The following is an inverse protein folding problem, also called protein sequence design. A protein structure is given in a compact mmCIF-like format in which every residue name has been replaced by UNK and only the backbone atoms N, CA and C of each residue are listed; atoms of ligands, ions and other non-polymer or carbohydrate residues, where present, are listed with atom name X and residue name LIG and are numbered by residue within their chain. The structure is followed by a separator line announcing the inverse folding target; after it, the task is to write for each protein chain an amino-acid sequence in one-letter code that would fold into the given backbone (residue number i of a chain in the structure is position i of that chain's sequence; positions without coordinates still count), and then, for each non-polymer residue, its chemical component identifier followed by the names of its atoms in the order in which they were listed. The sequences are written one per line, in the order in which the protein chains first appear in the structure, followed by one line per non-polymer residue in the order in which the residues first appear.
data_IF_941143022933
#
_entry.id   IF_941143022933
#
_cell.length_a   1.000
_cell.length_b   1.000
_cell.length_c   1.000
_cell.angle_alpha   90.00
_cell.angle_beta   90.00
_cell.angle_gamma   90.00
#
_symmetry.space_group_name_H-M   'P 1'
#
loop_
_entity.id
_entity.type
_entity.pdbx_description
1 polymer ?
#
# COMPACT_ATOMS: atom_id res chain seq x y z
N UNK A 1 -17.47 -15.69 0.26
CA UNK A 1 -17.14 -15.24 -0.07
C UNK A 1 -16.52 -14.80 -0.98
N UNK A 2 -15.53 -15.31 -1.19
CA UNK A 2 -15.38 -15.91 -1.46
C UNK A 2 -14.75 -15.83 -2.74
N UNK A 3 -15.10 -15.92 -3.67
CA UNK A 3 -14.64 -16.27 -4.98
C UNK A 3 -14.41 -15.03 -5.89
N UNK A 4 -14.41 -13.80 -4.95
CA UNK A 4 -14.04 -12.95 -5.43
C UNK A 4 -12.68 -12.51 -6.28
N UNK A 5 -12.29 -12.32 -6.70
CA UNK A 5 -10.78 -12.27 -7.58
C UNK A 5 -10.63 -10.65 -7.56
N UNK A 6 -11.46 -9.73 -7.88
CA UNK A 6 -11.01 -8.30 -8.33
C UNK A 6 -11.44 -7.76 -6.91
N UNK A 7 -10.92 -6.98 -6.19
CA UNK A 7 -11.48 -5.77 -5.23
C UNK A 7 -10.80 -4.81 -5.59
N UNK A 8 -11.95 -3.51 -5.68
CA UNK A 8 -11.62 -2.48 -5.66
C UNK A 8 -12.10 -1.26 -4.47
N UNK A 9 -11.32 -0.69 -3.33
CA UNK A 9 -11.73 0.66 -2.83
C UNK A 9 -11.60 1.35 -2.54
N UNK A 10 -12.51 2.38 -3.28
CA UNK A 10 -12.84 3.75 -2.94
C UNK A 10 -12.57 4.18 -1.25
N UNK A 11 -11.58 4.96 -0.84
CA UNK A 11 -11.82 5.52 0.67
C UNK A 11 -11.36 7.08 0.42
N UNK A 12 -12.15 7.23 1.79
CA UNK A 12 -11.27 9.19 2.18
C UNK A 12 -10.55 9.14 3.10
N UNK A 13 -9.90 9.58 2.94
CA UNK A 13 -8.63 9.48 4.42
C UNK A 13 -8.62 11.29 5.25
N UNK A 14 -8.83 11.06 6.47
CA UNK A 14 -8.67 12.47 6.96
C UNK A 14 -7.03 12.53 7.65
N UNK A 15 -6.36 12.98 7.69
CA UNK A 15 -5.00 13.76 8.83
C UNK A 15 -4.24 12.18 8.58
N UNK A 16 -4.06 11.32 9.85
CA UNK A 16 -3.21 10.75 9.64
C UNK A 16 -3.73 9.37 10.08
N UNK A 17 -4.64 9.17 9.35
CA UNK A 17 -5.33 7.64 9.14
C UNK A 17 -4.54 6.82 8.88
N UNK A 18 -4.77 5.47 9.31
CA UNK A 18 -3.76 4.54 8.94
C UNK A 18 -4.12 3.50 7.83
N UNK A 19 -3.91 3.33 7.21
CA UNK A 19 -4.07 2.47 5.80
C UNK A 19 -4.74 0.90 5.98
N UNK A 20 -3.94 0.53 7.14
CA UNK A 20 -3.35 -1.01 7.48
C UNK A 20 -5.00 -1.36 7.85
N UNK A 21 -5.87 -1.07 8.44
CA UNK A 21 -6.74 -2.21 8.39
C UNK A 21 -7.53 -2.67 7.53
N UNK A 22 -7.29 -1.63 5.88
CA UNK A 22 -7.88 -2.20 5.11
C UNK A 22 -7.88 -3.74 4.03
N UNK A 23 -6.03 -4.14 5.00
CA UNK A 23 -5.82 -5.16 4.42
C UNK A 23 -7.02 -6.50 5.14
N UNK A 24 -7.19 -5.91 6.03
CA UNK A 24 -8.88 -6.99 6.49
C UNK A 24 -9.44 -7.44 5.11
N UNK A 25 -9.45 -6.53 4.32
CA UNK A 25 -10.65 -7.50 3.65
C UNK A 25 -10.14 -8.47 2.49
N UNK A 26 -8.51 -8.45 2.22
CA UNK A 26 -7.65 -9.26 1.42
C UNK A 26 -7.84 -10.40 2.27
N UNK A 27 -7.96 -10.60 3.31
CA UNK A 27 -7.38 -11.61 4.34
C UNK A 27 -9.07 -12.38 4.14
N UNK A 28 -10.24 -11.59 4.26
CA UNK A 28 -11.52 -12.33 3.56
C UNK A 28 -12.07 -12.44 2.54
N UNK A 29 -10.80 -12.60 1.75
CA UNK A 29 -11.04 -12.71 -0.20
C UNK A 29 -10.09 -13.75 -0.51
N UNK A 30 -10.05 -14.94 0.19
CA UNK A 30 -8.32 -15.79 -0.51
C UNK A 30 -8.33 -15.90 -1.45
N UNK A 31 -9.32 -15.59 -2.15
CA UNK A 31 -9.09 -16.06 -3.85
C UNK A 31 -8.63 -14.61 -4.71
N UNK A 32 -8.52 -13.95 -3.75
CA UNK A 32 -8.34 -12.09 -4.83
C UNK A 32 -6.84 -12.54 -5.34
N UNK A 33 -6.90 -11.79 -7.03
CA UNK A 33 -5.77 -12.14 -7.55
C UNK A 33 -5.74 -10.73 -7.56
N UNK A 34 -6.52 -9.31 -7.90
CA UNK A 34 -5.99 -8.27 -7.71
C UNK A 34 -6.63 -7.33 -6.77
N UNK A 35 -5.90 -6.51 -6.19
CA UNK A 35 -6.30 -5.73 -5.07
C UNK A 35 -6.07 -4.15 -5.44
N UNK A 36 -6.93 -3.39 -5.44
CA UNK A 36 -6.86 -1.93 -5.87
C UNK A 36 -7.58 -1.00 -5.16
N UNK A 37 -6.76 0.08 -4.73
CA UNK A 37 -7.14 1.10 -3.48
C UNK A 37 -7.33 2.00 -3.87
N UNK A 38 -8.39 2.97 -4.13
CA UNK A 38 -7.93 4.76 -4.48
C UNK A 38 -8.39 5.41 -3.46
N UNK A 39 -7.78 6.37 -2.75
CA UNK A 39 -7.92 7.12 -1.84
C UNK A 39 -7.68 8.52 -2.21
N UNK A 40 -8.13 9.14 -1.17
CA UNK A 40 -8.27 10.92 -1.55
C UNK A 40 -8.00 11.01 0.31
N UNK A 41 -6.77 11.72 0.17
CA UNK A 41 -6.92 12.61 1.15
C UNK A 41 -7.47 13.99 1.35
N UNK A 42 -8.22 13.97 2.40
CA UNK A 42 -8.97 14.96 2.54
C UNK A 42 -8.12 16.33 3.33
N UNK A 43 -8.45 17.54 2.89
CA UNK A 43 -7.52 19.03 3.34
C UNK A 43 -8.11 18.86 4.99
N UNK A 44 -7.68 19.75 5.10
CA UNK A 44 -5.83 20.01 5.56
C UNK A 44 -5.37 18.29 5.47
N UNK A 45 -4.29 18.39 4.59
CA UNK A 45 -3.43 17.28 4.85
C UNK A 45 -2.44 18.06 4.63
N UNK A 46 -1.16 17.19 6.17
CA UNK A 46 0.30 17.46 6.47
C UNK A 46 1.10 16.83 5.54
N UNK A 47 1.77 16.67 5.45
CA UNK A 47 2.83 15.99 5.22
C UNK A 47 3.63 15.68 6.58
N UNK A 48 3.89 16.47 7.27
CA UNK A 48 4.25 16.86 8.72
C UNK A 48 3.84 15.19 9.53
N UNK A 49 2.35 15.60 9.26
CA UNK A 49 1.59 14.29 10.01
C UNK A 49 2.13 13.09 9.84
N UNK A 50 2.02 13.00 8.66
CA UNK A 50 2.49 11.71 8.11
C UNK A 50 3.97 11.22 8.42
N UNK A 51 4.24 12.44 8.34
CA UNK A 51 5.85 11.72 8.99
C UNK A 51 5.79 11.43 10.48
N UNK A 52 5.60 11.88 11.10
CA UNK A 52 5.46 11.79 12.53
C UNK A 52 4.46 10.45 12.92
N UNK A 53 3.53 9.71 12.00
CA UNK A 53 2.58 8.86 12.11
C UNK A 53 3.56 7.88 11.71
N UNK A 54 4.47 7.58 11.21
CA UNK A 54 5.46 6.47 10.82
C UNK A 54 5.35 5.71 12.18
N UNK A 55 5.11 5.35 12.85
CA UNK A 55 5.22 4.10 13.68
C UNK A 55 5.32 2.92 13.04
N UNK A 56 6.55 2.31 13.50
CA UNK A 56 6.94 1.21 13.07
C UNK A 56 6.39 0.19 13.06
N UNK A 57 5.81 -0.93 12.33
CA UNK A 57 4.64 -1.83 12.79
C UNK A 57 5.42 -3.02 13.05
N UNK A 58 6.67 -3.09 13.94
CA UNK A 58 7.72 -3.85 14.39
C UNK A 58 6.56 -5.08 15.37
N UNK A 59 5.49 -4.81 15.91
CA UNK A 59 4.72 -4.91 17.01
C UNK A 59 3.64 -6.24 16.33
N UNK A 60 3.93 -5.52 14.80
CA UNK A 60 2.62 -7.12 14.09
C UNK A 60 3.48 -7.95 13.10
N UNK A 61 4.56 -7.80 13.51
CA UNK A 61 5.53 -8.97 12.59
C UNK A 61 4.96 -10.75 12.66
N UNK A 62 4.81 -10.84 14.09
CA UNK A 62 3.69 -11.88 13.91
C UNK A 62 2.86 -12.11 13.31
N UNK A 63 1.87 -11.21 13.33
CA UNK A 63 1.07 -11.73 12.50
C UNK A 63 0.30 -11.33 11.25
N UNK A 64 1.76 -10.42 10.57
CA UNK A 64 1.81 -10.57 9.35
C UNK A 64 2.69 -12.25 8.86
N UNK A 65 3.66 -12.59 9.84
CA UNK A 65 4.12 -14.23 9.52
C UNK A 65 2.66 -15.30 9.48
N UNK A 66 1.81 -14.63 10.27
CA UNK A 66 1.00 -15.92 10.69
C UNK A 66 -0.14 -16.25 9.12
N UNK A 67 0.12 -15.25 8.46
CA UNK A 67 -0.97 -15.01 6.93
C UNK A 67 -0.30 -14.72 6.16
N UNK A 68 -0.73 -15.73 5.20
CA UNK A 68 -0.03 -15.93 3.80
C UNK A 68 -1.35 -15.53 2.34
N UNK A 69 -1.64 -14.11 2.09
CA UNK A 69 -2.43 -14.81 0.73
C UNK A 69 -1.32 -14.87 -0.39
N UNK A 70 -2.24 -16.47 -0.89
CA UNK A 70 -1.40 -17.58 -2.09
C UNK A 70 -2.01 -17.06 -3.58
N UNK A 71 -2.89 -15.99 -3.64
CA UNK A 71 -3.79 -15.52 -4.58
C UNK A 71 -3.27 -14.43 -5.24
N UNK A 72 -2.95 -13.32 -4.22
CA UNK A 72 -2.89 -12.08 -4.48
C UNK A 72 -1.75 -11.21 -5.31
N UNK A 73 -1.73 -11.22 -6.92
CA UNK A 73 -0.63 -11.28 -7.83
C UNK A 73 -0.22 -9.67 -7.88
N UNK A 74 -1.66 -9.15 -8.10
CA UNK A 74 -1.24 -7.60 -8.45
C UNK A 74 -1.95 -6.59 -7.22
N UNK A 75 -1.33 -5.90 -6.62
CA UNK A 75 -1.62 -4.98 -5.54
C UNK A 75 -1.08 -3.11 -6.20
N UNK A 76 -2.34 -2.43 -6.38
CA UNK A 76 -2.68 -0.67 -7.05
C UNK A 76 -3.22 0.14 -6.11
N UNK A 77 -1.94 1.09 -6.04
CA UNK A 77 -2.40 2.01 -4.82
C UNK A 77 -2.35 3.62 -5.98
N UNK A 78 -3.99 4.14 -5.62
CA UNK A 78 -3.81 4.78 -6.49
C UNK A 78 -4.39 5.86 -6.14
N UNK A 79 -3.54 7.03 -6.18
CA UNK A 79 -3.61 8.48 -5.31
C UNK A 79 -2.20 8.72 -4.13
N UNK A 80 -1.67 7.93 -4.60
CA UNK A 80 -0.49 7.97 -3.98
C UNK A 80 0.26 9.28 -3.66
N UNK A 81 0.60 9.62 -2.85
CA UNK A 81 0.67 11.32 -2.10
C UNK A 81 2.52 10.96 -1.74
N UNK A 82 3.00 9.93 -1.66
CA UNK A 82 4.22 9.87 -1.26
C UNK A 82 4.15 9.94 0.55
N UNK A 83 3.61 9.42 1.09
CA UNK A 83 3.24 9.72 2.57
C UNK A 83 3.69 8.34 3.59
N UNK A 84 4.26 8.44 4.65
CA UNK A 84 4.53 7.46 5.35
C UNK A 84 3.34 5.88 5.34
N UNK A 85 2.01 6.48 5.67
CA UNK A 85 0.89 5.42 5.55
C UNK A 85 0.99 5.01 4.53
N UNK A 86 1.31 5.37 3.80
CA UNK A 86 0.82 4.38 2.11
C UNK A 86 2.12 3.73 1.97
N UNK A 87 3.46 3.59 2.48
CA UNK A 87 4.09 2.76 2.50
C UNK A 87 4.35 1.86 3.35
N UNK A 88 3.76 2.38 4.21
CA UNK A 88 3.19 1.28 5.20
C UNK A 88 2.54 -0.05 4.99
N UNK A 89 1.09 0.33 3.97
CA UNK A 89 0.62 -0.43 4.19
C UNK A 89 0.79 -1.07 2.57
N UNK A 90 2.05 -0.69 1.72
CA UNK A 90 2.36 -1.53 0.83
C UNK A 90 3.44 -2.63 1.16
N UNK A 91 4.26 -2.29 2.21
CA UNK A 91 4.94 -2.88 3.03
C UNK A 91 4.56 -3.74 3.55
N UNK A 92 3.37 -3.99 4.05
CA UNK A 92 2.27 -4.69 4.49
C UNK A 92 1.66 -6.08 3.59
N UNK A 93 1.18 -4.94 2.46
CA UNK A 93 0.82 -6.08 1.14
C UNK A 93 1.99 -6.95 1.02
N UNK A 94 3.31 -6.56 0.93
CA UNK A 94 4.52 -7.47 0.27
C UNK A 94 4.51 -8.27 1.45
N UNK A 95 4.41 -7.94 2.66
CA UNK A 95 4.60 -8.86 3.56
C UNK A 95 3.46 -9.96 3.48
N UNK A 96 2.23 -10.04 3.02
CA UNK A 96 1.02 -10.77 3.08
C UNK A 96 1.09 -11.91 1.75
N UNK A 97 1.52 -10.64 0.72
CA UNK A 97 0.83 -11.56 -0.60
C UNK A 97 2.35 -12.71 -0.56
N UNK A 98 2.60 -13.42 -0.69
CA UNK A 98 3.63 -14.24 -1.19
C UNK A 98 3.91 -14.76 -2.30
N UNK A 99 3.07 -14.46 -3.02
CA UNK A 99 3.22 -14.84 -4.20
C UNK A 99 2.44 -13.29 -5.29
N UNK A 100 3.22 -12.10 -4.89
CA UNK A 100 2.68 -10.76 -5.61
C UNK A 100 3.70 -11.01 -7.21
N UNK A 101 3.27 -10.12 -7.66
CA UNK A 101 4.30 -10.34 -9.00
C UNK A 101 4.42 -9.12 -9.65
N UNK A 102 3.16 -8.00 -9.27
CA UNK A 102 3.23 -6.34 -9.36
C UNK A 102 2.41 -5.26 -8.46
N UNK A 103 3.31 -4.08 -8.15
CA UNK A 103 2.66 -3.28 -7.90
C UNK A 103 2.61 -2.41 -8.20
N UNK A 104 1.61 -1.17 -8.31
CA UNK A 104 1.62 -0.11 -8.83
C UNK A 104 1.39 1.01 -7.67
N UNK A 105 2.12 2.10 -8.18
CA UNK A 105 2.17 3.41 -7.49
C UNK A 105 1.73 4.50 -7.84
N UNK A 106 0.69 4.31 -8.67
CA UNK A 106 -0.45 5.49 -9.47
C UNK A 106 -0.18 7.21 -8.19
N UNK A 107 0.17 8.06 -8.83
CA UNK A 107 0.84 8.91 -7.94
C UNK A 107 -0.68 9.76 -7.97
N UNK A 108 -0.78 11.15 -6.94
CA UNK A 108 -1.95 11.68 -7.46
C UNK A 108 -1.49 12.98 -8.59
N UNK A 109 -0.71 13.23 -8.57
CA UNK A 109 -0.55 14.24 -10.03
C UNK A 109 1.05 14.62 -9.87
N UNK A 110 1.41 14.65 -11.17
CA UNK A 110 2.71 14.34 -11.51
C UNK A 110 4.02 15.38 -10.64
N UNK A 111 2.87 16.69 -10.08
CA UNK A 111 3.84 17.26 -9.45
C UNK A 111 4.23 16.50 -8.38
N UNK A 112 3.34 16.17 -7.96
CA UNK A 112 3.90 14.92 -6.86
C UNK A 112 4.87 14.10 -6.94
N UNK A 113 4.80 13.44 -7.76
CA UNK A 113 5.45 12.26 -8.48
C UNK A 113 6.91 12.91 -8.68
N UNK A 114 7.12 13.96 -8.96
CA UNK A 114 8.09 15.20 -9.38
C UNK A 114 9.01 15.07 -8.18
N UNK A 115 8.22 15.33 -6.86
CA UNK A 115 8.78 15.42 -5.66
C UNK A 115 9.71 15.04 -5.00
N UNK A 116 10.84 15.98 -4.65
CA UNK A 116 11.99 15.35 -4.23
C UNK A 116 11.67 14.13 -3.10
N UNK A 117 11.41 14.03 -2.06
CA UNK A 117 11.06 13.35 -1.46
C UNK A 117 10.19 12.47 -1.22
N UNK A 118 9.41 12.84 -2.40
CA UNK A 118 8.88 11.39 -2.82
C UNK A 118 9.18 10.46 -3.70
N UNK A 119 10.37 10.83 -4.61
CA UNK A 119 11.17 10.23 -5.82
C UNK A 119 12.02 9.45 -4.64
N UNK A 120 12.85 9.90 -3.39
CA UNK A 120 13.41 9.25 -2.54
C UNK A 120 13.00 7.96 -1.51
N UNK A 121 11.40 8.33 -0.86
CA UNK A 121 10.30 7.19 -0.35
C UNK A 121 10.55 6.46 -1.60
N UNK A 122 10.41 6.43 -2.44
CA UNK A 122 9.97 5.58 -4.26
C UNK A 122 11.81 4.30 -4.13
N UNK A 123 12.50 5.12 -4.05
CA UNK A 123 13.61 4.54 -4.33
C UNK A 123 13.74 3.99 -3.19
N UNK A 124 14.10 4.53 -1.80
CA UNK A 124 14.15 3.37 -0.82
C UNK A 124 13.55 2.23 -0.61
N UNK A 125 11.96 2.16 -0.67
CA UNK A 125 10.60 1.44 -0.91
C UNK A 125 11.61 0.70 -2.33
N UNK A 126 11.88 0.56 -3.66
CA UNK A 126 12.54 -0.38 -4.01
C UNK A 126 13.30 -1.41 -4.09
N UNK A 127 14.16 -0.42 -2.70
CA UNK A 127 15.17 -1.71 -2.55
C UNK A 127 14.72 -2.37 -1.46
N UNK A 128 13.30 -2.48 -0.89
CA UNK A 128 13.06 -3.39 -0.12
C UNK A 128 12.22 -4.29 -1.01
N UNK A 129 11.69 -4.72 -2.09
CA UNK A 129 11.53 -5.18 -2.72
C UNK A 129 12.08 -7.23 -3.08
N UNK A 130 11.34 -7.58 -2.81
CA UNK A 130 11.58 -9.23 -3.55
C UNK A 130 11.93 -9.14 -5.08
N UNK A 131 13.13 -9.95 -5.88
CA UNK A 131 13.16 -9.39 -7.12
C UNK A 131 12.04 -10.33 -7.83
N UNK A 132 11.52 -11.22 -7.23
CA UNK A 132 9.77 -11.39 -8.03
C UNK A 132 9.43 -9.92 -8.30
N UNK A 133 9.17 -9.23 -7.62
CA UNK A 133 7.83 -8.34 -7.20
C UNK A 133 8.36 -7.29 -8.51
N UNK A 134 7.23 -6.16 -9.61
CA UNK A 134 8.18 -5.31 -10.32
C UNK A 134 7.32 -4.26 -9.81
N UNK A 135 7.65 -3.24 -9.79
CA UNK A 135 7.41 -1.82 -9.02
C UNK A 135 6.98 -1.05 -10.27
N UNK A 136 5.84 -0.64 -10.26
CA UNK A 136 5.56 0.01 -11.72
C UNK A 136 4.87 1.71 -11.08
N UNK A 137 5.81 2.64 -11.14
CA UNK A 137 5.25 4.00 -10.51
C UNK A 137 4.85 5.29 -12.06
N UNK A 138 3.23 5.87 -11.84
CA UNK A 138 3.21 6.54 -12.77
C UNK A 138 2.80 7.62 -12.55
#
# INVERSE_FOLDING_TARGET
MINLKHLELKVRLSGSQSLLPYTTYIKACPFLSTFRIKYFLQWPFTLHQSLIGVHPYHTRRSEANRYAHQHLEVVELIGFHGCANELNLATRLLQIAVNLKRMVLQFHSEKQKEDRSSRKLVARFRKTLPPAVELVVC
#
